data_IF_143637849241
#
_entry.id   IF_143637849241
#
_cell.length_a   1.000
_cell.length_b   1.000
_cell.length_c   1.000
_cell.angle_alpha   90.00
_cell.angle_beta   90.00
_cell.angle_gamma   90.00
#
_symmetry.space_group_name_H-M   'P 1'
#
loop_
_entity.id
_entity.type
_entity.pdbx_description
1 polymer ?
#
# COMPACT_ATOMS: atom_id res chain seq x y z
N UNK A 1 10.48 7.23 15.82
CA UNK A 1 11.15 7.84 14.13
C UNK A 1 9.71 7.55 13.30
N UNK A 2 10.12 9.26 12.34
CA UNK A 2 8.94 9.15 11.81
C UNK A 2 9.26 8.24 10.46
N UNK A 3 7.78 8.55 9.47
CA UNK A 3 7.96 7.19 8.53
C UNK A 3 8.76 8.35 7.62
N UNK A 4 9.14 9.79 7.43
CA UNK A 4 9.57 10.23 6.90
C UNK A 4 11.41 9.48 6.71
N UNK A 5 11.45 9.82 8.22
CA UNK A 5 12.74 9.44 8.31
C UNK A 5 13.42 7.80 7.95
N UNK A 6 12.44 7.04 8.55
CA UNK A 6 12.56 5.84 7.88
C UNK A 6 12.67 5.68 6.88
N UNK A 7 11.86 6.22 5.65
CA UNK A 7 12.03 6.10 3.80
C UNK A 7 13.63 6.74 3.76
N UNK A 8 14.05 7.79 4.27
CA UNK A 8 15.17 7.95 4.37
C UNK A 8 16.53 7.33 4.38
N UNK A 9 16.43 6.78 4.81
CA UNK A 9 17.19 5.63 5.31
C UNK A 9 17.12 4.23 4.76
N UNK A 10 15.83 3.78 4.35
CA UNK A 10 15.22 2.92 3.87
C UNK A 10 16.12 3.13 2.16
N UNK A 11 15.69 4.06 1.77
CA UNK A 11 15.87 4.70 -0.12
C UNK A 11 17.67 4.77 0.08
N UNK A 12 18.43 5.31 1.38
CA UNK A 12 19.97 5.01 1.21
C UNK A 12 20.40 3.86 1.25
N UNK A 13 19.68 2.96 2.00
CA UNK A 13 19.90 1.48 1.66
C UNK A 13 20.04 0.91 0.72
N UNK A 14 18.69 0.99 -0.16
CA UNK A 14 18.37 0.70 -1.52
C UNK A 14 19.09 0.93 -2.49
N UNK A 15 19.65 2.11 -2.46
CA UNK A 15 20.37 2.75 -3.53
C UNK A 15 21.44 1.96 -3.83
N UNK A 16 22.51 1.66 -2.64
CA UNK A 16 23.65 1.01 -2.30
C UNK A 16 23.72 -0.47 -2.56
N UNK A 17 22.73 -1.19 -1.95
CA UNK A 17 22.34 -2.81 -1.94
C UNK A 17 21.40 -3.38 -2.70
N UNK A 18 20.07 -2.49 -3.02
CA UNK A 18 19.47 -3.07 -4.40
C UNK A 18 18.55 -1.80 -5.12
N UNK A 19 19.58 -1.34 -5.73
CA UNK A 19 19.43 -0.55 -6.60
C UNK A 19 17.89 -1.05 -7.64
N UNK A 20 17.58 -2.11 -8.16
CA UNK A 20 16.86 -2.72 -8.59
C UNK A 20 15.45 -2.53 -7.91
N UNK A 21 15.39 -2.56 -6.55
CA UNK A 21 14.24 -2.48 -5.92
C UNK A 21 13.64 -1.20 -5.57
N UNK A 22 14.28 -0.25 -5.71
CA UNK A 22 14.26 1.13 -5.41
C UNK A 22 13.97 1.43 -7.01
N UNK A 23 14.46 1.08 -7.65
CA UNK A 23 13.21 1.33 -8.86
C UNK A 23 12.09 0.74 -9.43
N UNK A 24 11.54 0.04 -8.51
CA UNK A 24 10.52 -0.81 -8.21
C UNK A 24 9.49 -0.39 -7.44
N UNK A 25 9.87 0.63 -6.73
CA UNK A 25 8.96 1.80 -6.04
C UNK A 25 8.55 3.21 -6.39
N UNK A 26 6.62 3.16 -6.48
CA UNK A 26 6.35 3.76 -7.42
C UNK A 26 6.20 5.10 -6.55
N UNK A 27 7.04 6.26 -7.32
CA UNK A 27 7.11 7.52 -6.75
C UNK A 27 5.79 8.10 -6.33
N UNK A 28 5.62 8.83 -5.00
CA UNK A 28 3.91 9.14 -5.29
C UNK A 28 3.81 10.15 -5.70
N UNK A 29 2.69 10.45 -6.39
CA UNK A 29 2.09 11.68 -7.02
C UNK A 29 0.42 11.45 -5.88
N UNK A 30 0.32 10.99 -4.59
CA UNK A 30 -0.57 10.91 -4.06
C UNK A 30 -1.05 11.83 -3.42
N UNK A 31 -2.22 12.63 -3.93
CA UNK A 31 -2.75 13.61 -3.34
C UNK A 31 -4.05 13.28 -1.99
N UNK A 32 -4.24 14.13 -1.16
CA UNK A 32 -5.05 13.84 0.11
C UNK A 32 -6.08 13.63 -0.46
N UNK A 33 -6.94 14.02 -1.39
CA UNK A 33 -8.53 13.76 -2.18
C UNK A 33 -8.00 12.22 -2.78
N UNK A 34 -7.33 11.78 -3.35
CA UNK A 34 -6.87 10.30 -3.64
C UNK A 34 -7.11 9.48 -2.39
N UNK A 35 -6.23 10.24 -1.36
CA UNK A 35 -6.10 9.09 -0.14
C UNK A 35 -7.67 9.25 0.74
N UNK A 36 -8.57 10.35 0.51
CA UNK A 36 -9.88 10.32 1.52
C UNK A 36 -10.89 9.64 0.68
N UNK A 37 -10.82 9.60 -0.86
CA UNK A 37 -11.15 8.66 -1.93
C UNK A 37 -11.30 7.17 -1.42
N UNK A 38 -9.80 6.56 -1.20
CA UNK A 38 -9.62 5.54 -0.93
C UNK A 38 -10.46 5.21 0.52
N UNK A 39 -9.99 5.79 1.17
CA UNK A 39 -11.10 5.86 2.46
C UNK A 39 -12.08 5.25 2.70
N UNK A 40 -12.90 6.18 1.86
CA UNK A 40 -14.41 6.35 1.56
C UNK A 40 -14.80 5.01 0.94
N UNK A 41 -14.15 4.39 -0.32
CA UNK A 41 -14.32 3.26 -0.76
C UNK A 41 -14.06 2.07 -0.13
N UNK A 42 -13.08 2.06 0.99
CA UNK A 42 -12.94 0.73 1.47
C UNK A 42 -13.75 1.29 3.23
N UNK A 43 -14.23 1.97 3.33
CA UNK A 43 -15.09 2.22 4.55
C UNK A 43 -14.26 2.57 5.63
N UNK A 44 -13.04 2.91 5.95
CA UNK A 44 -11.94 2.90 6.83
C UNK A 44 -11.03 4.06 6.94
N UNK A 45 -10.67 4.39 7.87
CA UNK A 45 -9.85 5.60 7.67
C UNK A 45 -7.94 5.17 8.13
N UNK A 46 -7.23 5.79 7.34
CA UNK A 46 -6.40 5.39 7.49
C UNK A 46 -5.59 5.93 8.88
N UNK A 47 -4.26 5.12 9.17
CA UNK A 47 -3.74 5.92 9.99
C UNK A 47 -2.86 6.44 9.90
N UNK A 48 -2.68 7.50 10.44
CA UNK A 48 -1.72 8.90 9.85
C UNK A 48 -0.30 8.42 9.56
N UNK A 49 0.59 7.10 9.97
CA UNK A 49 1.56 6.95 9.45
C UNK A 49 1.06 6.46 8.16
N UNK A 50 0.27 5.42 7.95
CA UNK A 50 0.16 4.78 6.60
C UNK A 50 -0.48 6.11 5.37
N UNK A 51 -1.08 6.94 5.91
CA UNK A 51 -0.84 8.62 5.14
C UNK A 51 0.28 8.90 4.54
N UNK A 52 0.89 8.87 5.60
CA UNK A 52 2.63 9.61 5.38
C UNK A 52 3.44 8.49 4.32
N UNK A 53 3.41 7.10 4.66
CA UNK A 53 4.04 6.32 3.79
C UNK A 53 3.37 6.18 2.21
N UNK A 54 2.20 6.50 1.79
CA UNK A 54 1.78 6.95 0.71
C UNK A 54 1.30 8.08 -0.21
N UNK A 55 2.12 9.12 0.72
CA UNK A 55 3.14 10.57 0.17
C UNK A 55 3.97 9.66 -0.42
N UNK A 56 5.35 9.13 0.19
CA UNK A 56 6.38 9.15 -0.40
C UNK A 56 6.33 8.15 -1.81
N UNK A 57 5.64 7.19 -1.05
CA UNK A 57 5.95 5.93 -2.21
C UNK A 57 4.22 5.48 -2.72
N UNK A 58 3.56 5.10 -3.89
CA UNK A 58 2.38 4.59 -4.30
C UNK A 58 2.57 3.35 -4.47
N UNK A 59 2.99 2.48 -3.40
CA UNK A 59 3.23 1.43 -3.54
C UNK A 59 4.50 0.44 -4.14
N UNK A 60 4.71 -0.31 -5.09
CA UNK A 60 5.62 -1.19 -6.12
C UNK A 60 4.82 -1.19 -7.56
N UNK A 61 5.45 -1.00 -8.23
CA UNK A 61 5.49 -1.68 -9.51
C UNK A 61 4.79 -2.91 -9.65
N UNK A 62 3.60 -3.39 -10.79
CA UNK A 62 3.30 -4.79 -10.53
C UNK A 62 4.49 -5.85 -11.28
N UNK A 63 5.64 -5.39 -11.19
CA UNK A 63 6.32 -7.09 -11.58
C UNK A 63 7.62 -6.50 -10.25
N UNK A 64 7.01 -5.78 -9.38
CA UNK A 64 8.32 -6.00 -8.05
C UNK A 64 8.25 -7.04 -7.35
N UNK A 65 9.43 -7.72 -7.49
CA UNK A 65 9.91 -8.99 -6.24
C UNK A 65 9.18 -8.76 -4.53
N UNK A 66 8.76 -7.49 -4.44
CA UNK A 66 8.49 -7.22 -3.11
C UNK A 66 9.55 -6.35 -2.22
N UNK A 67 9.09 -5.53 -1.69
CA UNK A 67 10.46 -4.67 -0.94
C UNK A 67 10.50 -5.21 0.47
N UNK A 68 9.49 -6.19 1.01
CA UNK A 68 9.06 -6.63 2.45
C UNK A 68 9.31 -8.31 1.93
N UNK A 69 10.50 -9.07 2.01
CA UNK A 69 10.68 -10.53 2.15
C UNK A 69 9.52 -10.99 0.70
N UNK A 70 9.71 -10.64 -0.37
CA UNK A 70 8.51 -10.80 -1.17
C UNK A 70 7.05 -10.64 -1.11
N UNK A 71 6.94 -9.95 -0.20
CA UNK A 71 5.83 -9.12 -0.19
C UNK A 71 5.65 -7.79 -0.56
N UNK A 72 4.22 -7.90 -1.62
CA UNK A 72 4.79 -6.49 -2.44
C UNK A 72 3.95 -5.28 -1.74
N UNK A 73 4.13 -4.39 -2.00
CA UNK A 73 3.44 -3.19 -0.78
C UNK A 73 2.25 -2.70 -2.00
N UNK A 74 0.84 -3.09 -2.15
CA UNK A 74 0.11 -2.55 -3.04
C UNK A 74 -0.07 -1.09 -3.34
N UNK A 75 0.20 -0.43 -4.55
CA UNK A 75 -0.39 0.55 -4.55
C UNK A 75 -1.81 1.05 -4.29
N UNK A 76 -2.27 2.17 -4.03
CA UNK A 76 -3.68 2.43 -3.61
C UNK A 76 -4.98 2.12 -4.59
N UNK A 77 -4.83 1.56 -5.97
CA UNK A 77 -6.15 1.53 -6.85
C UNK A 77 -6.02 0.00 -6.24
N UNK A 78 -4.68 -0.88 -6.40
CA UNK A 78 -4.71 -2.13 -5.66
C UNK A 78 -5.60 -2.64 -4.91
N UNK A 79 -5.19 -1.84 -4.10
CA UNK A 79 -6.29 -2.53 -2.29
C UNK A 79 -7.02 -1.97 -2.91
N UNK A 80 -8.17 -1.12 -3.25
CA UNK A 80 -9.15 -0.71 -3.39
C UNK A 80 -10.33 -1.72 -4.48
N UNK A 81 -8.95 -2.14 -5.67
CA UNK A 81 -9.69 -3.55 -6.39
C UNK A 81 -9.71 -4.73 -5.33
N UNK A 82 -9.19 -5.20 -4.90
CA UNK A 82 -8.63 -5.78 -3.94
C UNK A 82 -9.75 -6.21 -2.69
N UNK A 83 -10.08 -4.86 -2.32
CA UNK A 83 -11.22 -4.82 -1.46
C UNK A 83 -12.36 -5.31 -2.03
N UNK A 84 -12.95 -4.19 -3.38
CA UNK A 84 -14.44 -4.86 -3.68
C UNK A 84 -14.46 -6.21 -4.34
N UNK A 85 -12.94 -7.09 -5.09
CA UNK A 85 -13.11 -8.66 -5.01
C UNK A 85 -13.33 -9.28 -3.75
N UNK A 86 -12.53 -8.84 -2.66
CA UNK A 86 -13.00 -9.45 -1.18
C UNK A 86 -14.72 -9.15 -1.07
N UNK A 87 -15.26 -7.99 -1.07
CA UNK A 87 -16.67 -7.84 -0.76
C UNK A 87 -17.56 -8.86 -1.36
N UNK A 88 -17.20 -8.89 -3.24
CA UNK A 88 -17.53 -10.30 -4.03
C UNK A 88 -17.60 -11.50 -3.58
N UNK A 89 -16.13 -12.07 -3.32
CA UNK A 89 -16.02 -13.24 -2.77
C UNK A 89 -16.85 -13.74 -1.43
N UNK A 90 -16.97 -12.64 -0.50
CA UNK A 90 -17.93 -13.07 0.92
C UNK A 90 -19.16 -13.04 0.82
N UNK A 91 -20.28 -12.39 -0.54
CA UNK A 91 -21.27 -13.03 -1.35
C UNK A 91 -21.31 -13.90 -2.12
N UNK A 92 -20.30 -13.99 -2.85
CA UNK A 92 -20.36 -15.34 -4.08
C UNK A 92 -20.47 -17.11 -3.43
N UNK A 93 -19.36 -16.54 -2.10
CA UNK A 93 -19.05 -17.79 -1.79
C UNK A 93 -20.06 -18.30 0.09
N UNK A 94 -21.18 -16.84 0.14
CA UNK A 94 -21.75 -17.23 1.51
C UNK A 94 -20.77 -17.56 2.76
N UNK A 95 -19.54 -16.35 3.03
CA UNK A 95 -18.73 -16.10 3.87
C UNK A 95 -19.55 -15.75 4.93
N UNK A 96 -19.82 -16.65 5.73
CA UNK A 96 -21.00 -16.47 6.73
C UNK A 96 -20.42 -15.11 7.78
N UNK A 97 -18.75 -15.60 7.99
CA UNK A 97 -18.09 -14.95 9.34
C UNK A 97 -16.74 -14.34 8.71
N UNK A 98 -16.48 -13.67 8.05
CA UNK A 98 -14.97 -13.25 7.78
C UNK A 98 -15.19 -11.62 9.12
N UNK A 99 -15.24 -11.98 10.08
CA UNK A 99 -14.26 -11.23 10.95
C UNK A 99 -12.70 -10.58 10.85
N UNK A 100 -12.38 -9.23 9.83
CA UNK A 100 -11.25 -9.01 9.81
C UNK A 100 -10.41 -8.92 11.20
N UNK A 101 -9.35 -9.55 11.80
CA UNK A 101 -8.71 -9.28 12.83
C UNK A 101 -7.96 -8.32 12.60
N UNK A 102 -8.27 -6.92 12.75
CA UNK A 102 -7.47 -5.49 12.89
C UNK A 102 -7.30 -5.53 14.71
#
# INVERSE_FOLDING_TARGET
MSVSESFKRIESWLSKNAPNVLRQLNKSTVTNDELNKAESILGAKFPPSVREAYTHYNGESTDSTGLFGAWRWLPLNEIIEWNNEQKQNVQKYKLVDFKPSF
#
